data_IF_036010537407
#
_entry.id   IF_036010537407
#
_cell.length_a   1.000
_cell.length_b   1.000
_cell.length_c   1.000
_cell.angle_alpha   90.00
_cell.angle_beta   90.00
_cell.angle_gamma   90.00
#
_symmetry.space_group_name_H-M   'P 1'
#
loop_
_entity.id
_entity.type
_entity.pdbx_description
1 polymer ?
#
# COMPACT_ATOMS: atom_id res chain seq x y z
N UNK A 1 -1.45 -17.91 10.92
CA UNK A 1 -1.49 -16.59 10.02
C UNK A 1 -2.47 -15.66 10.40
N UNK A 2 -1.31 -14.64 10.42
CA UNK A 2 -1.58 -12.85 10.41
C UNK A 2 -3.21 -13.09 9.57
N UNK A 3 -4.29 -12.47 10.34
CA UNK A 3 -5.60 -12.37 8.92
C UNK A 3 -5.64 -10.48 9.84
N UNK A 4 -5.60 -9.63 8.17
CA UNK A 4 -6.62 -8.35 8.31
C UNK A 4 -8.02 -8.77 8.35
N UNK A 5 -8.83 -8.03 9.10
CA UNK A 5 -9.99 -7.87 8.68
C UNK A 5 -10.58 -6.46 9.00
N UNK A 6 -11.07 -5.93 8.08
CA UNK A 6 -11.60 -4.62 7.79
C UNK A 6 -13.50 -4.25 7.90
N UNK A 7 -14.11 -3.59 8.38
CA UNK A 7 -14.95 -3.48 7.67
C UNK A 7 -15.38 -1.63 7.97
N UNK A 8 -15.65 -1.21 6.51
CA UNK A 8 -15.42 0.36 5.96
C UNK A 8 -17.00 0.96 7.07
N UNK A 9 -16.56 1.71 7.53
CA UNK A 9 -17.71 2.64 7.53
C UNK A 9 -17.65 4.25 8.47
N UNK A 10 -18.49 5.10 8.01
CA UNK A 10 -18.45 6.58 8.26
C UNK A 10 -19.53 7.37 8.50
N UNK A 11 -19.68 8.33 8.90
CA UNK A 11 -20.37 9.09 9.12
C UNK A 11 -20.23 10.40 8.57
N UNK A 12 -21.40 11.20 7.99
CA UNK A 12 -21.89 12.19 7.02
C UNK A 12 -23.01 12.75 6.98
N UNK A 13 -23.06 14.02 6.90
CA UNK A 13 -24.21 14.65 6.57
C UNK A 13 -25.09 15.02 6.01
N UNK A 14 -26.55 14.75 6.25
CA UNK A 14 -27.82 14.80 5.01
C UNK A 14 -27.94 16.15 4.63
N UNK A 15 -28.83 16.27 3.97
CA UNK A 15 -29.46 17.21 3.02
C UNK A 15 -30.21 18.76 4.09
N UNK A 16 -29.95 18.31 5.66
CA UNK A 16 -30.66 18.94 6.54
C UNK A 16 -29.62 18.89 7.48
N UNK A 17 -28.65 18.93 7.38
CA UNK A 17 -27.10 18.89 8.12
C UNK A 17 -27.15 17.68 9.38
N UNK A 18 -27.52 17.09 9.24
CA UNK A 18 -27.48 15.91 10.53
C UNK A 18 -27.03 14.77 9.89
N UNK A 19 -25.92 14.47 11.25
CA UNK A 19 -25.14 13.14 11.24
C UNK A 19 -25.97 11.41 10.99
N UNK A 20 -25.60 11.47 9.84
CA UNK A 20 -26.11 9.85 9.41
C UNK A 20 -24.74 8.94 9.34
N UNK A 21 -25.26 7.57 9.37
CA UNK A 21 -24.58 6.18 9.33
C UNK A 21 -24.06 6.24 7.49
N UNK A 22 -23.11 6.40 7.08
CA UNK A 22 -23.29 5.89 5.59
C UNK A 22 -23.04 4.53 5.28
N UNK A 23 -23.96 3.85 4.57
CA UNK A 23 -23.89 2.67 4.13
C UNK A 23 -22.41 2.21 3.83
N UNK A 24 -21.99 0.71 4.52
CA UNK A 24 -20.62 0.44 4.54
C UNK A 24 -20.49 0.03 2.84
N UNK A 25 -21.16 -0.34 2.19
CA UNK A 25 -21.20 -0.79 0.28
C UNK A 25 -20.41 0.90 0.17
N UNK A 26 -20.78 1.92 0.18
CA UNK A 26 -20.72 2.90 -0.20
C UNK A 26 -19.65 3.79 0.13
N UNK A 27 -19.29 3.53 1.34
CA UNK A 27 -18.21 3.70 1.66
C UNK A 27 -16.88 2.97 1.61
N UNK A 28 -16.66 1.39 1.33
CA UNK A 28 -16.11 0.37 0.93
C UNK A 28 -15.81 1.85 -1.09
N UNK A 29 -16.94 1.58 -1.68
CA UNK A 29 -17.00 1.84 -2.94
C UNK A 29 -16.39 3.61 -3.05
N UNK A 30 -16.16 4.15 -2.06
CA UNK A 30 -15.35 5.71 -2.19
C UNK A 30 -13.77 5.58 -1.75
N UNK A 31 -13.71 4.45 -0.76
CA UNK A 31 -12.42 4.63 -0.07
C UNK A 31 -11.36 3.90 -0.89
N UNK A 32 -11.88 2.46 -1.34
CA UNK A 32 -11.11 1.66 -1.63
C UNK A 32 -10.88 0.32 -0.84
N UNK A 33 -10.29 -0.24 -1.26
CA UNK A 33 -9.82 -0.93 -0.09
C UNK A 33 -8.59 -0.80 0.57
N UNK A 34 -8.40 -0.21 0.83
CA UNK A 34 -7.17 0.52 1.69
C UNK A 34 -6.80 0.33 3.48
N UNK A 35 -5.75 0.18 3.65
CA UNK A 35 -5.38 -0.23 4.84
C UNK A 35 -3.88 1.01 5.75
N UNK A 36 -3.91 1.15 6.15
CA UNK A 36 -3.24 1.73 7.25
C UNK A 36 -1.56 1.32 7.09
N UNK A 37 -0.57 1.76 6.68
CA UNK A 37 0.30 0.72 6.34
C UNK A 37 1.88 2.36 7.64
N UNK A 38 2.59 1.23 7.40
CA UNK A 38 4.19 1.87 7.58
C UNK A 38 5.13 1.23 6.64
N UNK A 39 5.83 1.99 5.40
CA UNK A 39 6.90 1.58 4.55
C UNK A 39 8.30 2.12 5.18
N UNK A 40 9.01 1.10 5.19
CA UNK A 40 10.46 1.27 5.18
C UNK A 40 11.33 0.85 4.45
N UNK A 41 12.72 0.49 4.89
CA UNK A 41 13.62 -0.36 3.94
C UNK A 41 13.64 -1.62 4.19
N UNK A 42 13.48 -2.63 3.02
CA UNK A 42 13.53 -4.16 3.14
C UNK A 42 14.67 -4.87 4.63
N UNK A 43 13.91 -5.57 4.88
CA UNK A 43 14.82 -6.18 6.12
C UNK A 43 16.01 -6.77 5.76
N UNK A 44 16.06 -7.28 4.70
CA UNK A 44 17.41 -8.30 4.04
C UNK A 44 18.04 -7.26 3.34
N UNK A 45 18.11 -5.87 2.77
CA UNK A 45 19.05 -5.01 3.15
C UNK A 45 19.37 -4.20 3.97
N UNK A 46 18.29 -3.43 5.09
CA UNK A 46 18.80 -2.81 6.43
C UNK A 46 19.58 -3.79 7.12
N UNK A 47 19.76 -5.05 7.31
CA UNK A 47 20.76 -5.80 8.01
C UNK A 47 21.92 -5.48 7.24
N UNK A 48 22.52 -5.61 6.08
CA UNK A 48 23.93 -5.27 5.50
C UNK A 48 23.88 -4.16 5.73
N UNK A 49 23.25 -3.16 5.51
CA UNK A 49 23.98 -1.64 5.67
C UNK A 49 23.54 -1.58 7.31
N UNK A 50 23.11 -1.60 8.24
CA UNK A 50 23.83 -1.68 9.53
C UNK A 50 24.95 -1.90 10.05
N UNK A 51 25.40 -3.44 9.34
CA UNK A 51 26.53 -3.52 9.94
C UNK A 51 27.93 -2.59 8.72
N UNK A 52 27.25 -1.63 8.21
CA UNK A 52 28.21 -0.63 7.67
C UNK A 52 28.10 1.11 8.13
N UNK A 53 27.39 0.38 9.39
CA UNK A 53 27.36 1.63 10.27
C UNK A 53 26.61 2.94 9.67
N UNK A 54 25.37 2.92 8.65
CA UNK A 54 24.66 3.42 8.01
C UNK A 54 23.39 3.65 9.12
N UNK A 55 22.94 5.24 9.24
CA UNK A 55 21.79 5.40 9.72
C UNK A 55 21.15 5.29 8.72
N UNK A 56 19.45 5.10 8.75
CA UNK A 56 18.31 5.13 7.88
C UNK A 56 17.21 5.98 8.26
N UNK A 57 16.76 6.95 7.11
CA UNK A 57 15.41 7.40 7.83
C UNK A 57 14.47 6.78 8.56
N UNK A 58 13.39 7.53 9.61
CA UNK A 58 12.31 6.41 9.97
C UNK A 58 11.84 6.24 8.83
N UNK A 59 10.78 5.07 9.20
CA UNK A 59 9.80 4.53 8.33
C UNK A 59 8.20 5.39 8.16
N UNK A 60 7.56 5.45 7.07
CA UNK A 60 7.05 6.58 6.77
C UNK A 60 5.36 5.81 7.02
N UNK A 61 4.80 6.81 7.48
CA UNK A 61 3.39 5.93 7.53
C UNK A 61 1.97 6.59 6.59
N UNK A 62 1.33 6.06 6.13
CA UNK A 62 0.15 6.09 5.09
C UNK A 62 -0.82 4.91 4.66
N UNK A 63 -1.25 5.56 3.51
CA UNK A 63 -2.26 3.82 2.93
C UNK A 63 -1.89 3.54 2.02
N UNK A 64 -1.98 2.35 2.31
CA UNK A 64 -2.03 1.33 1.08
C UNK A 64 -2.83 0.88 0.32
N UNK A 65 -2.91 0.72 -1.07
CA UNK A 65 -4.05 0.30 -1.53
C UNK A 65 -4.13 -1.36 -2.03
N UNK A 66 -5.14 -1.97 -1.39
CA UNK A 66 -4.48 -3.71 -1.70
C UNK A 66 -5.40 -3.68 -3.36
N UNK A 67 -4.61 -4.08 -4.29
CA UNK A 67 -4.91 -3.45 -5.67
C UNK A 67 -4.53 -4.44 -6.53
N UNK A 68 -6.13 -5.68 -6.99
CA UNK A 68 -6.28 -6.56 -7.81
C UNK A 68 -5.67 -5.79 -8.99
N UNK A 69 -5.39 -4.61 -9.76
CA UNK A 69 -5.42 -4.32 -10.88
C UNK A 69 -4.51 -4.04 -10.88
N UNK A 70 -3.04 -3.84 -10.31
CA UNK A 70 -1.96 -3.70 -10.46
C UNK A 70 -1.03 -5.12 -10.27
N UNK A 71 0.19 -5.04 -11.40
CA UNK A 71 1.01 -6.81 -11.98
C UNK A 71 1.45 -6.59 -11.04
N UNK A 72 2.49 -5.35 -10.40
CA UNK A 72 3.55 -5.21 -9.36
C UNK A 72 3.22 -4.14 -7.77
N UNK A 73 3.20 -4.44 -6.97
CA UNK A 73 3.39 -3.45 -5.76
C UNK A 73 4.22 -2.42 -5.77
N UNK A 74 3.49 -1.31 -5.32
CA UNK A 74 4.34 0.25 -5.68
C UNK A 74 4.16 0.88 -4.56
N UNK A 75 5.58 1.68 -4.52
CA UNK A 75 5.86 3.09 -3.62
C UNK A 75 5.25 4.35 -4.25
N UNK A 76 4.76 5.05 -3.46
CA UNK A 76 4.66 6.66 -3.93
C UNK A 76 6.15 7.14 -4.68
N UNK A 77 7.06 7.16 -5.48
CA UNK A 77 8.08 7.63 -5.58
C UNK A 77 8.39 9.06 -4.76
N UNK A 78 7.85 9.93 -4.55
CA UNK A 78 7.94 10.89 -2.93
C UNK A 78 8.95 10.41 -2.04
N UNK A 79 7.83 9.60 -1.49
CA UNK A 79 7.87 8.89 -0.18
C UNK A 79 9.04 8.13 -0.39
N UNK A 80 9.18 7.03 -1.37
CA UNK A 80 10.75 6.56 -1.59
C UNK A 80 12.12 7.43 -1.35
N UNK A 81 11.54 8.82 -2.51
CA UNK A 81 13.16 9.32 -2.42
C UNK A 81 13.33 10.05 -0.80
N UNK A 82 12.27 10.28 0.18
CA UNK A 82 12.32 10.74 1.35
C UNK A 82 12.72 9.93 2.23
N UNK A 83 12.35 8.47 1.87
CA UNK A 83 13.11 7.58 2.70
C UNK A 83 14.50 7.52 2.28
N UNK A 84 15.22 7.94 1.27
CA UNK A 84 16.29 7.74 0.56
C UNK A 84 16.73 6.17 0.10
N UNK A 85 15.44 5.61 -0.17
CA UNK A 85 15.51 4.32 -0.78
C UNK A 85 16.82 3.75 -2.24
N UNK A 86 17.47 3.00 -1.60
CA UNK A 86 18.45 2.14 -2.90
C UNK A 86 17.38 2.13 -4.04
N UNK A 87 17.74 2.86 -5.19
CA UNK A 87 17.38 1.89 -6.64
C UNK A 87 18.28 1.03 -7.33
N UNK A 88 17.72 -0.20 -6.99
CA UNK A 88 18.04 -1.71 -6.77
C UNK A 88 17.95 -2.63 -8.81
N UNK A 89 17.09 -1.48 -9.40
CA UNK A 89 16.70 -1.66 -10.96
C UNK A 89 15.53 -0.75 -11.25
N UNK A 90 15.41 -0.65 -12.65
CA UNK A 90 14.35 0.14 -13.52
C UNK A 90 13.80 -0.54 -14.28
N UNK A 91 12.05 -0.48 -13.95
CA UNK A 91 11.22 -1.41 -14.47
C UNK A 91 10.50 -0.60 -15.44
N UNK A 92 10.22 -0.88 -16.73
CA UNK A 92 9.53 -0.44 -17.99
C UNK A 92 7.95 -0.55 -17.59
N UNK A 93 7.56 0.76 -16.87
CA UNK A 93 6.05 0.55 -16.34
C UNK A 93 4.69 0.82 -18.18
N UNK A 94 4.30 0.05 -18.26
CA UNK A 94 3.24 0.45 -19.41
C UNK A 94 1.92 0.64 -18.29
N UNK A 95 1.39 2.06 -18.42
CA UNK A 95 0.16 1.89 -17.55
C UNK A 95 -1.34 2.05 -18.57
N UNK A 96 -2.15 1.81 -18.69
CA UNK A 96 -3.33 1.35 -19.48
C UNK A 96 -3.59 2.74 -20.54
N UNK A 97 -2.79 3.77 -19.70
CA UNK A 97 -2.94 5.44 -20.52
C UNK A 97 -1.79 5.58 -21.24
N UNK A 98 -0.48 5.60 -21.05
CA UNK A 98 1.20 5.85 -21.66
C UNK A 98 1.69 4.56 -22.11
N UNK A 99 2.42 5.61 -23.37
CA UNK A 99 3.45 4.73 -23.12
C UNK A 99 4.41 4.25 -22.44
N UNK A 100 5.33 2.99 -22.04
CA UNK A 100 6.35 2.33 -21.11
C UNK A 100 7.15 3.41 -21.07
N UNK A 101 6.94 3.67 -19.64
CA UNK A 101 7.52 4.57 -18.87
C UNK A 101 8.83 4.31 -17.86
N UNK A 102 10.15 4.22 -17.92
CA UNK A 102 11.07 3.85 -16.90
C UNK A 102 10.45 4.04 -15.47
N UNK A 103 10.85 3.45 -14.75
CA UNK A 103 10.40 4.09 -13.41
C UNK A 103 11.75 3.30 -12.56
N UNK A 104 11.78 3.73 -11.30
CA UNK A 104 12.87 3.03 -10.45
C UNK A 104 12.37 2.12 -9.51
N UNK A 105 13.14 1.13 -9.04
CA UNK A 105 12.38 0.11 -8.34
C UNK A 105 13.18 -0.37 -7.03
N UNK A 106 12.48 -0.21 -5.78
CA UNK A 106 13.01 0.02 -4.43
C UNK A 106 12.60 -1.43 -3.58
N UNK A 107 13.75 -1.49 -2.84
CA UNK A 107 13.21 -2.63 -2.19
C UNK A 107 12.91 -2.25 -0.55
N UNK A 108 11.50 -2.57 0.01
CA UNK A 108 10.84 -1.87 0.76
C UNK A 108 10.11 -3.37 1.65
N UNK A 109 9.84 -2.82 3.02
CA UNK A 109 9.38 -3.29 3.99
C UNK A 109 8.12 -2.87 4.12
N UNK A 110 6.45 -3.28 4.26
CA UNK A 110 5.54 -3.03 4.45
C UNK A 110 5.20 -3.93 5.67
N UNK A 111 4.58 -2.54 6.77
CA UNK A 111 4.07 -3.37 8.24
C UNK A 111 2.78 -2.55 8.08
N UNK A 112 1.73 -3.70 8.21
CA UNK A 112 0.05 -2.91 8.91
C UNK A 112 0.22 -2.91 10.06
N UNK A 113 -0.30 -1.61 10.07
CA UNK A 113 -0.52 -0.44 11.56
C UNK A 113 -1.33 -1.60 12.65
N UNK A 114 -1.09 -1.79 13.29
CA UNK A 114 -2.00 -2.57 14.44
C UNK A 114 -2.05 -4.29 14.03
N UNK A 115 -1.21 -4.79 13.47
CA UNK A 115 -1.43 -6.06 13.36
C UNK A 115 -0.20 -6.51 13.06
N UNK A 116 0.23 -7.76 13.07
CA UNK A 116 1.65 -8.56 12.98
C UNK A 116 1.54 -8.65 11.12
N UNK A 117 1.47 -8.02 10.50
CA UNK A 117 1.46 -8.41 9.22
C UNK A 117 2.91 -7.04 8.54
N UNK A 118 3.52 -8.42 8.24
CA UNK A 118 4.56 -8.20 7.65
C UNK A 118 5.34 -8.22 5.97
N UNK A 119 5.16 -7.16 4.76
CA UNK A 119 5.22 -7.73 3.22
C UNK A 119 6.77 -7.22 3.07
N UNK A 120 7.79 -8.34 2.90
CA UNK A 120 8.68 -7.53 2.03
C UNK A 120 8.75 -7.41 0.81
N UNK A 121 8.29 -6.33 -0.07
CA UNK A 121 8.39 -6.25 -1.11
C UNK A 121 9.78 -5.72 -1.92
N UNK A 122 10.64 -6.94 -2.46
CA UNK A 122 12.32 -6.53 -2.95
C UNK A 122 12.24 -5.61 -4.25
N UNK A 123 10.92 -5.70 -5.06
CA UNK A 123 11.22 -5.26 -6.39
C UNK A 123 9.88 -4.17 -6.68
N UNK A 124 9.35 -3.36 -5.31
CA UNK A 124 8.43 -2.30 -5.86
C UNK A 124 8.60 -1.44 -6.59
N UNK A 125 7.94 -0.45 -7.03
CA UNK A 125 7.90 0.27 -8.55
C UNK A 125 7.60 1.48 -7.98
N UNK A 126 8.39 2.32 -8.28
CA UNK A 126 8.42 4.08 -7.51
C UNK A 126 7.46 4.56 -8.77
N UNK A 127 5.83 4.97 -8.25
CA UNK A 127 4.86 5.33 -9.03
C UNK A 127 4.49 7.16 -8.41
N UNK A 128 3.22 7.44 -9.01
CA UNK A 128 3.38 9.25 -8.37
C UNK A 128 2.08 9.02 -8.06
N UNK A 129 1.73 8.22 -6.84
CA UNK A 129 0.73 7.96 -5.82
C UNK A 129 -0.05 8.87 -4.64
N UNK A 130 0.87 9.83 -4.76
CA UNK A 130 0.63 11.02 -4.14
C UNK A 130 -0.98 11.61 -4.20
N UNK A 131 -0.97 11.96 -5.59
CA UNK A 131 -2.17 12.94 -6.26
C UNK A 131 -3.24 11.74 -5.74
N UNK A 132 -3.86 10.72 -5.30
CA UNK A 132 -4.50 10.05 -4.30
C UNK A 132 -4.54 9.77 -3.22
N UNK A 133 -3.88 10.27 -2.55
CA UNK A 133 -3.78 10.55 -1.25
C UNK A 133 -3.10 9.09 -0.78
N UNK A 134 -2.40 8.05 -1.53
CA UNK A 134 -1.78 6.86 -1.44
C UNK A 134 -0.02 6.44 -1.09
N UNK A 135 0.29 5.78 -0.13
CA UNK A 135 1.67 5.88 0.15
C UNK A 135 2.28 4.65 -1.25
N UNK A 136 1.14 3.40 -1.22
CA UNK A 136 1.68 2.09 -2.06
C UNK A 136 0.60 1.56 -2.75
N UNK A 137 0.92 0.51 -3.64
CA UNK A 137 0.15 -0.36 -3.91
C UNK A 137 0.36 -1.72 -3.44
N UNK A 138 -0.19 -2.73 -2.83
CA UNK A 138 -0.34 -3.87 -2.70
C UNK A 138 -0.52 -4.55 -4.07
N UNK A 139 0.19 -5.16 -4.54
CA UNK A 139 -0.16 -5.50 -6.19
C UNK A 139 -0.17 -7.24 -6.30
N UNK A 140 -0.59 -7.68 -7.64
CA UNK A 140 -0.64 -9.14 -7.66
C UNK A 140 0.66 -10.19 -7.48
N UNK A 141 1.66 -9.47 -7.63
CA UNK A 141 3.06 -9.84 -7.38
C UNK A 141 3.07 -10.26 -5.87
N UNK A 142 2.58 -9.36 -4.85
CA UNK A 142 1.87 -10.21 -3.08
C UNK A 142 0.81 -11.21 -3.05
N UNK A 143 -0.10 -10.42 -3.75
CA UNK A 143 -1.80 -10.54 -4.13
C UNK A 143 -1.71 -12.38 -3.79
N UNK A 144 -0.97 -12.91 -4.85
CA UNK A 144 -0.81 -14.06 -5.45
C UNK A 144 -0.26 -15.44 -4.56
N UNK A 145 0.05 -14.67 -3.13
CA UNK A 145 0.36 -15.53 -2.21
C UNK A 145 -0.84 -15.17 -0.82
N UNK A 146 -1.93 -14.30 -1.17
CA UNK A 146 -2.46 -14.00 -0.24
C UNK A 146 -4.00 -15.26 -0.19
N UNK A 147 -5.30 -15.08 0.44
CA UNK A 147 -6.29 -15.22 0.27
C UNK A 147 -6.86 -13.71 0.65
N UNK A 148 -7.84 -13.17 -0.55
CA UNK A 148 -8.65 -12.03 -0.44
C UNK A 148 -9.77 -12.43 -0.65
N UNK A 149 -10.56 -11.64 0.79
CA UNK A 149 -12.25 -11.66 0.79
C UNK A 149 -12.36 -10.67 0.11
N UNK A 150 -13.39 -9.98 -0.61
CA UNK A 150 -14.14 -8.83 -0.94
C UNK A 150 -15.73 -8.76 -0.83
N UNK A 151 -16.27 -7.95 0.48
CA UNK A 151 -17.59 -8.15 0.27
C UNK A 151 -17.99 -6.72 0.28
N UNK A 152 -18.77 -6.46 -0.69
CA UNK A 152 -19.05 -5.38 -1.07
C UNK A 152 -20.44 -4.69 -0.34
N UNK A 153 -21.10 -6.10 -0.22
CA UNK A 153 -22.36 -5.84 0.50
C UNK A 153 -22.53 -5.32 2.02
N UNK A 154 -21.38 -5.84 2.66
CA UNK A 154 -21.12 -5.82 3.85
C UNK A 154 -20.16 -4.26 4.30
N UNK A 155 -19.72 -3.79 3.14
CA UNK A 155 -18.62 -2.91 3.80
C UNK A 155 -17.34 -3.72 3.86
N UNK A 156 -16.53 -4.82 3.87
CA UNK A 156 -15.92 -5.18 4.49
C UNK A 156 -14.72 -6.07 4.04
N UNK A 157 -13.62 -6.44 3.88
CA UNK A 157 -12.43 -6.80 3.01
C UNK A 157 -11.83 -8.12 4.53
N UNK A 158 -11.16 -9.04 3.93
CA UNK A 158 -10.37 -9.75 5.16
C UNK A 158 -8.79 -9.87 3.83
N UNK A 159 -8.00 -9.95 4.41
CA UNK A 159 -6.82 -10.50 3.68
C UNK A 159 -6.35 -11.46 5.08
N UNK A 160 -5.49 -12.81 4.27
CA UNK A 160 -4.91 -13.68 5.31
C UNK A 160 -3.85 -13.96 4.10
N UNK A 161 -2.28 -14.04 4.89
CA UNK A 161 -1.19 -13.69 4.57
C UNK A 161 0.00 -15.39 5.44
#
# INVERSE_FOLDING_TARGET
MPILHTQFSAQGKNRQGQDVSIPPRVVLQKHAPVVQVTIGLAQSIATQLLQQGRTWPKPISGMALIDTGASSTCIDEQAAQQLQLPVVNVANVASASHSSTPQNVYPIQIEVVGLPISIEASNAIGAALSAQGLLALIGRDVLQHCTLYYNGLTGEITLSI
#
